data_IF_418836897362
#
_entry.id   IF_418836897362
#
_cell.length_a   1.000
_cell.length_b   1.000
_cell.length_c   1.000
_cell.angle_alpha   90.00
_cell.angle_beta   90.00
_cell.angle_gamma   90.00
#
_symmetry.space_group_name_H-M   'P 1'
#
loop_
_entity.id
_entity.type
_entity.pdbx_description
1 polymer ?
#
# COMPACT_ATOMS: atom_id res chain seq x y z
N UNK A 1 6.97 29.26 -6.90
CA UNK A 1 7.60 29.12 -8.33
C UNK A 1 8.84 29.18 -8.21
N UNK A 2 9.65 27.58 -8.49
CA UNK A 2 10.65 27.46 -8.17
C UNK A 2 11.41 26.08 -9.09
N UNK A 3 10.73 25.47 -9.66
CA UNK A 3 10.88 24.15 -10.02
C UNK A 3 9.71 23.87 -11.17
N UNK A 4 9.61 24.02 -12.32
CA UNK A 4 9.62 23.51 -13.47
C UNK A 4 11.10 23.63 -14.69
N UNK A 5 10.83 23.03 -15.99
CA UNK A 5 9.88 21.24 -16.05
C UNK A 5 10.57 20.68 -15.24
N UNK A 6 9.67 19.04 -14.76
CA UNK A 6 9.73 17.73 -15.14
C UNK A 6 10.35 17.26 -16.30
N UNK A 7 11.75 16.88 -16.25
CA UNK A 7 12.36 16.35 -17.11
C UNK A 7 11.00 15.29 -17.99
N UNK A 8 10.46 15.50 -18.78
CA UNK A 8 9.66 14.33 -19.02
C UNK A 8 10.31 13.62 -20.01
N UNK A 9 10.24 12.12 -19.82
CA UNK A 9 10.65 11.06 -20.93
C UNK A 9 9.32 10.42 -21.15
N UNK A 10 9.66 10.52 -22.73
CA UNK A 10 7.82 9.78 -23.55
C UNK A 10 6.44 10.39 -22.61
N UNK A 11 6.19 11.26 -21.75
CA UNK A 11 5.21 11.64 -21.22
C UNK A 11 5.34 11.27 -20.01
N UNK A 12 6.54 10.70 -19.70
CA UNK A 12 6.46 10.09 -17.90
C UNK A 12 7.34 11.32 -17.29
N UNK A 13 7.40 11.32 -16.13
CA UNK A 13 8.09 11.72 -15.02
C UNK A 13 9.66 11.18 -14.61
N UNK A 14 10.61 11.73 -14.64
CA UNK A 14 12.21 10.92 -14.19
C UNK A 14 11.91 10.57 -12.86
N UNK A 15 11.10 11.26 -12.25
CA UNK A 15 10.55 10.82 -10.85
C UNK A 15 10.11 9.60 -10.64
N UNK A 16 8.87 9.31 -11.32
CA UNK A 16 7.89 8.13 -11.43
C UNK A 16 8.58 6.95 -12.09
N UNK A 17 9.51 7.46 -13.60
CA UNK A 17 10.81 6.91 -13.41
C UNK A 17 11.78 5.65 -12.87
N UNK A 18 12.34 6.44 -11.78
CA UNK A 18 13.38 6.07 -11.08
C UNK A 18 12.22 5.11 -9.67
N UNK A 19 10.95 5.36 -9.44
CA UNK A 19 10.86 4.37 -8.69
C UNK A 19 9.69 3.32 -9.36
N UNK A 20 9.93 3.26 -10.47
CA UNK A 20 9.61 1.73 -11.28
C UNK A 20 10.92 1.03 -11.43
N UNK A 21 11.90 1.73 -11.54
CA UNK A 21 12.98 0.96 -11.66
C UNK A 21 13.69 0.50 -10.18
N UNK A 22 13.43 0.97 -9.43
CA UNK A 22 13.58 0.95 -7.90
C UNK A 22 12.86 -0.48 -7.54
N UNK A 23 11.59 -0.34 -7.90
CA UNK A 23 10.49 -1.75 -7.66
C UNK A 23 11.45 -2.68 -8.35
N UNK A 24 11.33 -2.73 -9.61
CA UNK A 24 12.15 -3.97 -10.27
C UNK A 24 13.30 -4.23 -10.14
N UNK A 25 14.28 -3.46 -9.29
CA UNK A 25 15.08 -3.67 -8.60
C UNK A 25 15.19 -4.46 -7.49
N UNK A 26 14.34 -3.63 -6.31
CA UNK A 26 13.57 -4.53 -5.25
C UNK A 26 13.21 -6.02 -5.84
N UNK A 27 12.43 -6.24 -6.58
CA UNK A 27 11.98 -7.92 -6.63
C UNK A 27 13.49 -8.26 -7.47
N UNK A 28 14.41 -7.97 -8.30
CA UNK A 28 15.31 -8.99 -8.48
C UNK A 28 16.29 -8.83 -7.20
N UNK A 29 16.51 -8.13 -5.71
CA UNK A 29 17.00 -8.30 -5.18
C UNK A 29 16.18 -9.59 -4.32
N UNK A 30 15.06 -8.95 -3.96
CA UNK A 30 14.06 -10.02 -3.29
C UNK A 30 13.97 -11.28 -3.40
N UNK A 31 14.07 -11.83 -5.02
CA UNK A 31 13.89 -13.23 -5.63
C UNK A 31 15.35 -13.77 -5.29
N UNK A 32 16.77 -13.01 -5.73
CA UNK A 32 17.87 -13.25 -5.51
C UNK A 32 18.28 -14.38 -4.02
N UNK A 33 17.44 -13.04 -3.44
CA UNK A 33 17.93 -13.67 -1.75
C UNK A 33 16.33 -14.84 -1.26
N UNK A 34 15.83 -14.72 -2.02
CA UNK A 34 14.57 -16.09 -1.63
C UNK A 34 14.84 -17.53 -1.97
N UNK A 35 15.47 -17.07 -3.58
CA UNK A 35 16.06 -18.45 -3.97
C UNK A 35 17.01 -18.94 -2.96
N UNK A 36 18.29 -18.07 -2.10
CA UNK A 36 18.62 -19.14 -1.65
C UNK A 36 18.83 -18.74 0.17
N UNK A 37 16.96 -19.34 0.30
CA UNK A 37 16.46 -19.51 1.44
C UNK A 37 15.54 -21.03 1.00
N UNK A 38 15.48 -21.94 1.37
CA UNK A 38 14.44 -22.93 1.32
C UNK A 38 12.92 -22.49 1.34
N UNK A 39 12.42 -22.88 0.04
CA UNK A 39 10.56 -22.65 -0.03
C UNK A 39 9.83 -22.59 1.39
N UNK A 40 10.19 -23.59 1.85
CA UNK A 40 9.98 -24.57 3.53
C UNK A 40 9.83 -23.61 4.65
N UNK A 41 10.94 -22.73 4.49
CA UNK A 41 11.29 -21.98 5.50
C UNK A 41 10.77 -20.36 5.31
N UNK A 42 10.02 -20.08 4.00
CA UNK A 42 9.51 -18.57 4.07
C UNK A 42 8.00 -18.45 4.48
N UNK A 43 7.84 -19.51 4.25
CA UNK A 43 6.01 -19.71 4.19
C UNK A 43 5.48 -20.42 5.55
N UNK A 44 6.17 -20.91 6.29
CA UNK A 44 5.92 -21.12 7.40
C UNK A 44 4.98 -22.32 7.42
N UNK A 45 4.14 -22.80 6.31
CA UNK A 45 3.00 -23.64 6.62
C UNK A 45 3.31 -25.10 6.16
N UNK A 46 3.18 -26.31 6.37
CA UNK A 46 3.53 -27.31 6.05
C UNK A 46 2.73 -28.03 4.99
N UNK A 47 3.18 -28.54 4.02
CA UNK A 47 2.60 -28.61 2.87
C UNK A 47 1.12 -29.55 3.00
N UNK A 48 0.81 -30.31 4.24
CA UNK A 48 -0.32 -31.00 4.49
C UNK A 48 -1.58 -29.93 4.93
N UNK A 49 -1.42 -28.64 4.94
CA UNK A 49 -2.23 -27.59 4.65
C UNK A 49 -3.09 -27.42 3.30
N UNK A 50 -2.47 -27.36 2.44
CA UNK A 50 -2.45 -27.19 0.96
C UNK A 50 -3.27 -28.00 0.22
N UNK A 51 -4.71 -26.76 0.70
CA UNK A 51 -5.65 -28.05 -0.24
C UNK A 51 -5.48 -27.76 -2.11
N UNK A 52 -4.73 -29.21 -2.33
CA UNK A 52 -4.87 -29.11 -3.75
C UNK A 52 -5.87 -28.44 -5.10
N UNK A 53 -6.23 -27.54 -5.01
CA UNK A 53 -7.10 -26.94 -5.96
C UNK A 53 -6.38 -26.99 -7.45
N UNK A 54 -7.05 -27.65 -8.39
CA UNK A 54 -7.06 -27.78 -9.65
C UNK A 54 -6.84 -25.92 -10.59
N UNK A 55 -5.41 -26.30 -11.18
CA UNK A 55 -4.76 -24.96 -11.54
C UNK A 55 -5.75 -23.93 -12.38
N UNK A 56 -6.55 -24.88 -13.46
CA UNK A 56 -7.77 -24.01 -14.57
C UNK A 56 -8.64 -23.61 -13.94
N UNK A 57 -8.94 -24.34 -12.51
CA UNK A 57 -10.27 -23.76 -11.92
C UNK A 57 -9.79 -22.53 -10.99
N UNK A 58 -8.42 -22.78 -10.55
CA UNK A 58 -8.24 -21.08 -9.54
C UNK A 58 -7.68 -20.19 -10.68
N UNK A 59 -7.28 -20.26 -11.64
CA UNK A 59 -6.94 -19.25 -12.82
C UNK A 59 -8.52 -18.78 -13.38
N UNK A 60 -9.24 -19.83 -13.34
CA UNK A 60 -10.31 -18.76 -14.03
C UNK A 60 -11.32 -18.18 -12.76
N UNK A 61 -11.77 -18.75 -11.49
CA UNK A 61 -11.55 -17.94 -10.40
C UNK A 61 -11.19 -16.52 -10.11
N UNK A 62 -9.76 -16.68 -10.08
CA UNK A 62 -9.23 -15.40 -10.08
C UNK A 62 -9.27 -14.25 -10.87
N UNK A 63 -9.25 -14.72 -12.14
CA UNK A 63 -9.98 -14.00 -13.38
C UNK A 63 -11.03 -13.46 -13.21
N UNK A 64 -11.75 -14.09 -12.87
CA UNK A 64 -13.31 -13.26 -12.25
C UNK A 64 -13.36 -12.25 -11.39
N UNK A 65 -12.67 -12.61 -9.97
CA UNK A 65 -12.37 -12.17 -9.50
C UNK A 65 -11.69 -10.80 -9.90
N UNK A 66 -10.71 -11.02 -10.27
CA UNK A 66 -9.76 -9.30 -10.59
C UNK A 66 -10.90 -8.90 -11.40
N UNK A 67 -11.37 -9.16 -12.56
CA UNK A 67 -12.76 -8.57 -13.39
C UNK A 67 -13.39 -7.84 -12.32
N UNK A 68 -13.97 -8.19 -11.39
CA UNK A 68 -15.02 -7.87 -10.32
C UNK A 68 -14.41 -6.46 -10.01
N UNK A 69 -12.95 -7.01 -9.12
CA UNK A 69 -12.61 -5.70 -8.69
C UNK A 69 -12.22 -4.45 -9.27
N UNK A 70 -12.19 -4.90 -10.99
CA UNK A 70 -11.57 -3.49 -12.03
C UNK A 70 -12.86 -2.79 -11.87
N UNK A 71 -14.22 -3.12 -12.22
CA UNK A 71 -15.59 -2.99 -12.44
C UNK A 71 -15.77 -2.23 -11.06
N UNK A 72 -15.83 -2.65 -10.09
CA UNK A 72 -15.87 -2.21 -8.35
C UNK A 72 -15.29 -0.94 -7.84
N UNK A 73 -13.87 -1.06 -8.31
CA UNK A 73 -12.99 0.05 -8.58
C UNK A 73 -13.50 1.11 -9.19
N UNK A 74 -13.99 0.76 -10.63
CA UNK A 74 -13.97 2.28 -11.14
C UNK A 74 -15.16 2.96 -10.37
N UNK A 75 -16.21 2.32 -9.82
CA UNK A 75 -17.39 3.10 -9.39
C UNK A 75 -17.23 4.05 -7.50
N UNK A 76 -15.67 3.25 -7.46
CA UNK A 76 -15.34 3.85 -6.03
C UNK A 76 -15.13 5.35 -5.70
N UNK A 77 -14.50 5.75 -6.65
CA UNK A 77 -14.33 7.20 -7.00
C UNK A 77 -15.49 8.14 -7.05
N UNK A 78 -16.64 7.48 -7.83
CA UNK A 78 -18.13 8.42 -7.53
C UNK A 78 -18.68 8.23 -6.19
N UNK A 79 -18.35 7.04 -5.93
CA UNK A 79 -18.91 6.67 -4.15
C UNK A 79 -18.49 7.92 -3.18
N UNK A 80 -17.35 7.88 -3.26
CA UNK A 80 -16.33 8.72 -2.63
C UNK A 80 -16.61 10.07 -2.77
N UNK A 81 -17.19 10.70 -3.83
CA UNK A 81 -17.70 12.02 -4.25
C UNK A 81 -18.97 12.12 -3.19
N UNK A 82 -20.14 10.99 -3.56
CA UNK A 82 -20.98 11.19 -2.89
C UNK A 82 -21.35 11.74 -1.42
N UNK A 83 -20.30 10.48 -1.15
CA UNK A 83 -20.49 10.36 0.62
C UNK A 83 -19.36 12.10 1.13
N UNK A 84 -18.72 12.58 0.86
CA UNK A 84 -18.38 13.87 0.62
C UNK A 84 -19.13 14.82 0.97
N UNK A 85 -20.31 15.01 -0.35
CA UNK A 85 -21.50 15.91 -0.16
C UNK A 85 -22.23 15.75 0.58
N UNK A 86 -22.69 14.38 0.72
CA UNK A 86 -23.78 14.19 1.96
C UNK A 86 -23.18 14.28 3.50
N UNK A 87 -21.68 14.40 3.85
CA UNK A 87 -21.35 14.51 5.23
C UNK A 87 -20.47 15.75 5.36
N UNK A 88 -20.49 16.55 4.44
CA UNK A 88 -19.89 17.67 4.57
C UNK A 88 -18.25 17.50 4.74
N UNK A 89 -17.68 16.48 4.44
CA UNK A 89 -16.14 16.02 5.08
C UNK A 89 -15.28 16.38 4.23
N UNK A 90 -15.70 16.88 2.99
CA UNK A 90 -14.94 17.18 1.74
C UNK A 90 -13.93 16.67 0.87
N UNK A 91 -14.04 16.58 -0.30
CA UNK A 91 -14.03 15.50 -1.24
C UNK A 91 -12.87 14.74 -1.21
N UNK A 92 -11.57 15.55 -0.86
CA UNK A 92 -10.25 14.95 -0.65
C UNK A 92 -10.29 14.24 0.74
N UNK A 93 -10.37 14.65 1.51
CA UNK A 93 -10.55 14.09 2.78
C UNK A 93 -11.46 12.69 2.69
N UNK A 94 -12.56 12.98 1.94
CA UNK A 94 -13.02 11.24 1.87
C UNK A 94 -12.94 10.42 0.82
N UNK A 95 -12.07 11.09 -0.45
CA UNK A 95 -11.10 10.51 -1.03
C UNK A 95 -9.88 9.72 -0.91
N UNK A 96 -9.33 10.77 -0.11
CA UNK A 96 -7.80 10.19 0.77
C UNK A 96 -8.53 8.44 1.91
N UNK A 97 -9.55 8.87 2.58
CA UNK A 97 -9.50 7.67 3.67
C UNK A 97 -10.24 6.80 3.50
N UNK A 98 -11.58 7.20 2.81
CA UNK A 98 -12.13 6.03 2.40
C UNK A 98 -11.35 5.10 1.55
N UNK A 99 -10.65 5.64 0.22
CA UNK A 99 -9.96 5.02 -0.95
C UNK A 99 -9.36 3.94 0.15
N UNK A 100 -8.17 4.50 0.70
CA UNK A 100 -7.12 4.10 1.57
C UNK A 100 -7.66 2.65 1.99
N UNK A 101 -8.71 3.08 3.14
CA UNK A 101 -9.64 1.62 4.28
C UNK A 101 -9.72 0.97 2.69
N UNK A 102 -10.26 1.29 1.66
CA UNK A 102 -10.94 0.15 0.79
C UNK A 102 -10.36 -0.81 0.14
N UNK A 103 -9.07 0.01 -0.47
CA UNK A 103 -7.95 -0.42 -1.00
C UNK A 103 -7.16 -1.47 0.22
N UNK A 104 -7.41 -1.06 1.42
CA UNK A 104 -6.45 -1.89 2.52
C UNK A 104 -6.91 -2.72 3.06
N UNK A 105 -8.44 -3.12 2.83
CA UNK A 105 -9.17 -4.13 3.47
C UNK A 105 -8.95 -5.63 3.60
N UNK A 106 -8.76 -5.74 1.72
CA UNK A 106 -8.32 -6.73 1.50
C UNK A 106 -6.78 -7.59 1.95
N UNK A 107 -5.91 -6.68 2.07
CA UNK A 107 -4.87 -6.72 2.34
C UNK A 107 -4.85 -6.87 3.73
N UNK A 108 -5.23 -6.53 4.88
CA UNK A 108 -5.91 -6.72 6.04
C UNK A 108 -6.14 -8.31 5.95
N UNK A 109 -7.13 -8.36 5.59
CA UNK A 109 -8.14 -9.68 5.45
C UNK A 109 -6.65 -11.06 5.48
N UNK A 110 -6.16 -10.31 4.16
CA UNK A 110 -5.02 -11.59 3.52
C UNK A 110 -4.12 -12.17 4.40
N UNK A 111 -3.54 -10.84 5.40
CA UNK A 111 -2.59 -11.11 6.53
C UNK A 111 -2.98 -11.72 7.50
N UNK A 112 -4.55 -11.35 8.13
CA UNK A 112 -5.00 -12.05 9.38
C UNK A 112 -5.34 -13.54 8.87
N UNK A 113 -5.67 -13.78 7.69
CA UNK A 113 -5.47 -15.43 7.26
C UNK A 113 -4.55 -15.90 7.37
N UNK A 114 -3.22 -15.31 6.51
CA UNK A 114 -1.60 -15.69 7.18
C UNK A 114 -1.07 -16.24 8.22
N UNK A 115 -1.77 -15.01 9.22
CA UNK A 115 -1.35 -15.20 10.63
C UNK A 115 -2.29 -16.59 11.28
N UNK A 116 -3.57 -16.46 10.82
CA UNK A 116 -4.27 -17.64 11.51
C UNK A 116 -3.77 -19.31 11.08
N UNK A 117 -2.83 -18.94 9.91
CA UNK A 117 -1.91 -20.84 9.32
C UNK A 117 -0.48 -20.28 9.95
N UNK A 118 -0.29 -19.75 11.00
CA UNK A 118 1.18 -19.68 11.40
C UNK A 118 1.59 -19.09 10.39
N UNK A 119 1.74 -18.74 8.98
CA UNK A 119 2.25 -17.84 8.22
C UNK A 119 3.10 -16.39 8.73
N UNK A 120 3.53 -16.35 9.72
CA UNK A 120 3.94 -14.72 9.85
C UNK A 120 4.93 -14.21 8.69
N UNK A 121 5.76 -14.63 8.22
CA UNK A 121 7.12 -13.92 7.67
C UNK A 121 6.01 -13.78 5.77
N UNK A 122 4.66 -14.80 5.65
CA UNK A 122 4.06 -14.04 4.71
C UNK A 122 2.99 -13.00 5.38
N UNK A 123 2.44 -12.93 6.34
CA UNK A 123 1.90 -11.67 6.49
C UNK A 123 1.85 -10.15 6.66
N UNK A 124 3.11 -10.63 6.49
CA UNK A 124 4.89 -9.53 6.69
C UNK A 124 4.74 -8.69 5.28
N UNK A 125 5.05 -10.03 4.76
CA UNK A 125 5.32 -9.69 3.43
C UNK A 125 4.07 -9.39 2.46
N UNK A 126 3.06 -9.32 2.95
CA UNK A 126 1.41 -9.11 1.91
C UNK A 126 1.40 -7.86 2.53
N UNK A 127 1.89 -7.27 3.80
CA UNK A 127 1.95 -5.89 3.84
C UNK A 127 2.68 -4.98 3.13
N UNK A 128 4.22 -5.33 3.25
CA UNK A 128 5.33 -4.59 2.92
C UNK A 128 5.36 -4.72 1.32
N UNK A 129 4.67 -5.87 0.53
CA UNK A 129 5.14 -6.17 -0.71
C UNK A 129 3.66 -4.97 -1.29
N UNK A 130 2.50 -5.07 -0.87
CA UNK A 130 1.86 -4.27 -1.10
C UNK A 130 2.19 -2.48 -1.01
N UNK A 131 2.84 -2.03 -0.40
CA UNK A 131 3.83 -0.57 -0.56
C UNK A 131 4.55 -0.48 -0.83
N UNK A 132 5.16 -1.66 -1.52
CA UNK A 132 6.24 -1.78 -2.70
C UNK A 132 5.42 -1.58 -3.84
N UNK A 133 4.86 -2.18 -4.37
CA UNK A 133 3.71 -1.87 -5.25
C UNK A 133 3.00 -0.52 -5.51
N UNK A 134 2.71 0.31 -4.49
CA UNK A 134 2.04 1.17 -4.28
C UNK A 134 2.81 2.41 -5.33
N UNK A 135 3.93 2.08 -4.81
CA UNK A 135 5.41 2.47 -5.45
C UNK A 135 5.15 3.40 -6.81
N UNK A 136 4.99 2.27 -7.57
CA UNK A 136 4.82 2.03 -8.85
C UNK A 136 3.18 2.73 -9.32
N UNK A 137 2.59 2.86 -8.67
CA UNK A 137 1.38 3.64 -8.88
C UNK A 137 0.93 5.06 -9.78
N UNK A 138 2.17 6.13 -8.99
CA UNK A 138 2.59 7.48 -10.04
C UNK A 138 3.15 7.27 -11.63
N UNK A 139 3.76 5.93 -11.90
CA UNK A 139 4.26 5.53 -13.00
C UNK A 139 3.04 5.08 -13.90
N UNK A 140 2.38 4.20 -13.51
CA UNK A 140 1.02 4.14 -14.15
C UNK A 140 0.48 5.30 -14.36
N UNK A 141 -0.12 6.50 -13.40
CA UNK A 141 -0.50 7.76 -13.33
C UNK A 141 -0.02 8.31 -14.87
N UNK A 142 1.14 8.61 -14.71
CA UNK A 142 1.81 9.82 -15.97
C UNK A 142 1.37 8.82 -17.23
N UNK A 143 1.08 7.42 -17.63
CA UNK A 143 0.70 7.06 -18.57
C UNK A 143 -0.54 7.09 -19.20
N UNK A 144 -1.46 7.05 -18.09
CA UNK A 144 -2.84 7.20 -18.31
C UNK A 144 -3.55 8.72 -18.50
N UNK A 145 -2.69 9.46 -17.87
CA UNK A 145 -2.99 10.87 -17.35
C UNK A 145 -2.31 11.76 -18.64
N UNK A 146 -3.52 12.26 -19.79
CA UNK A 146 -2.72 13.57 -20.56
C UNK A 146 -2.25 14.97 -20.08
N UNK A 147 -2.10 15.10 -18.47
CA UNK A 147 -1.48 15.96 -18.64
C UNK A 147 -0.17 15.96 -18.01
N UNK A 148 0.44 17.10 -17.09
CA UNK A 148 2.01 16.77 -16.22
C UNK A 148 1.94 15.69 -15.52
N UNK A 149 3.28 15.83 -15.33
CA UNK A 149 3.62 13.99 -14.24
C UNK A 149 2.99 14.48 -12.87
N UNK A 150 2.12 13.32 -12.85
CA UNK A 150 1.39 13.86 -11.65
C UNK A 150 2.10 13.91 -10.25
N UNK A 151 3.09 13.74 -10.27
CA UNK A 151 4.11 14.17 -8.40
C UNK A 151 4.31 15.77 -8.62
N UNK A 152 4.31 16.32 -10.00
CA UNK A 152 4.64 17.57 -9.93
C UNK A 152 3.19 18.40 -9.98
N UNK A 153 2.33 18.12 -10.03
CA UNK A 153 1.11 18.24 -9.70
C UNK A 153 0.12 18.06 -8.69
N UNK A 154 0.87 17.57 -7.79
CA UNK A 154 0.01 16.65 -6.13
C UNK A 154 0.29 18.47 -5.47
N UNK A 155 -0.58 18.56 -4.64
CA UNK A 155 -0.69 19.14 -3.71
C UNK A 155 0.54 19.30 -2.79
N UNK A 156 1.52 20.30 -2.04
CA UNK A 156 2.14 20.21 -1.38
C UNK A 156 1.51 19.80 0.36
N UNK A 157 0.49 20.59 0.55
CA UNK A 157 -0.20 19.43 1.38
C UNK A 157 -0.09 17.61 1.99
N UNK A 158 0.39 17.27 0.87
CA UNK A 158 0.88 15.55 1.08
C UNK A 158 2.06 15.71 1.59
N UNK A 159 2.74 16.11 1.65
CA UNK A 159 4.16 16.43 2.73
C UNK A 159 3.47 15.54 3.89
N UNK A 160 2.67 16.04 4.78
CA UNK A 160 2.36 15.09 5.91
C UNK A 160 2.22 13.62 5.51
N UNK A 161 1.48 13.39 4.67
CA UNK A 161 1.25 12.15 4.51
C UNK A 161 2.55 11.17 4.16
N UNK A 162 3.56 12.19 3.29
CA UNK A 162 4.66 11.25 2.81
C UNK A 162 5.29 11.00 4.15
N UNK A 163 5.73 12.09 5.06
CA UNK A 163 6.70 12.31 6.29
C UNK A 163 5.72 10.86 6.84
N UNK A 164 4.35 11.13 7.30
CA UNK A 164 3.67 9.53 7.95
C UNK A 164 4.06 8.31 7.32
N UNK A 165 4.47 8.17 6.03
CA UNK A 165 4.44 6.98 5.43
C UNK A 165 5.80 6.60 6.02
N UNK A 166 6.77 7.82 5.45
CA UNK A 166 8.35 7.30 6.27
C UNK A 166 8.48 6.75 7.58
N UNK A 167 7.38 7.68 8.65
CA UNK A 167 7.65 7.30 10.38
C UNK A 167 7.35 6.34 10.52
N UNK A 168 6.05 5.81 10.08
CA UNK A 168 5.37 4.58 10.00
C UNK A 168 6.16 3.48 9.88
N UNK A 169 6.47 3.82 8.01
CA UNK A 169 7.42 2.51 7.56
C UNK A 169 9.27 2.06 8.09
N UNK A 170 9.62 3.21 8.97
CA UNK A 170 10.81 3.15 9.65
C UNK A 170 11.08 2.53 11.45
N UNK A 171 9.33 2.50 11.92
CA UNK A 171 9.14 1.62 12.52
C UNK A 171 8.60 0.25 12.48
N UNK A 172 7.72 0.07 11.70
CA UNK A 172 7.98 -1.16 11.50
C UNK A 172 9.35 -2.02 10.93
N UNK A 173 10.15 -1.38 10.71
CA UNK A 173 11.86 -2.22 10.21
C UNK A 173 12.58 -2.07 11.56
N UNK A 174 12.25 -1.18 12.21
CA UNK A 174 13.17 -0.99 12.97
C UNK A 174 12.22 -2.02 14.62
N UNK A 175 11.09 -2.69 14.61
CA UNK A 175 10.07 -3.87 15.23
C UNK A 175 10.80 -5.08 14.09
N UNK A 176 10.84 -5.15 13.08
CA UNK A 176 11.88 -6.42 12.33
C UNK A 176 12.81 -6.76 12.64
N UNK A 177 14.07 -5.64 12.73
CA UNK A 177 14.85 -5.52 13.54
C UNK A 177 15.30 -6.18 14.71
N UNK A 178 14.78 -5.58 15.87
CA UNK A 178 15.55 -5.13 17.23
C UNK A 178 14.21 -6.45 17.24
N UNK A 179 12.89 -7.22 16.86
CA UNK A 179 12.49 -8.15 17.96
C UNK A 179 11.94 -7.67 19.00
N UNK A 180 11.25 -6.75 19.48
CA UNK A 180 11.36 -6.39 21.29
C UNK A 180 10.04 -7.47 21.48
N UNK A 181 10.45 -8.23 22.65
CA UNK A 181 10.09 -9.43 23.13
C UNK A 181 9.19 -9.44 24.45
N UNK A 182 8.78 -8.18 24.67
CA UNK A 182 7.62 -7.65 25.93
C UNK A 182 6.36 -7.56 25.10
N UNK A 183 5.56 -7.71 24.93
CA UNK A 183 4.35 -7.02 24.61
C UNK A 183 3.66 -6.16 25.63
N UNK A 184 3.02 -5.01 24.93
CA UNK A 184 1.85 -4.29 26.03
C UNK A 184 0.52 -4.31 25.73
N UNK A 185 -0.42 -4.73 26.17
CA UNK A 185 -1.70 -4.87 26.26
C UNK A 185 -2.05 -6.44 25.04
N UNK A 186 -1.14 -7.04 24.91
CA UNK A 186 -1.27 -8.19 23.85
C UNK A 186 -0.87 -8.03 22.72
N UNK A 187 -0.49 -6.49 21.92
CA UNK A 187 0.30 -5.86 21.08
C UNK A 187 2.09 -5.80 21.41
N UNK A 188 2.76 -5.66 20.43
CA UNK A 188 4.32 -5.41 20.36
C UNK A 188 4.09 -4.04 20.25
N UNK A 189 5.07 -3.65 21.29
CA UNK A 189 4.76 -1.96 21.23
C UNK A 189 5.15 -0.95 19.76
N UNK A 190 5.86 -1.54 18.89
CA UNK A 190 5.68 -1.17 17.31
C UNK A 190 3.96 -1.31 16.87
N UNK A 191 3.59 -1.40 16.97
CA UNK A 191 1.87 -1.92 16.74
C UNK A 191 0.90 -0.70 17.48
N UNK A 192 1.34 -0.88 19.08
CA UNK A 192 0.97 0.81 19.59
C UNK A 192 1.17 2.00 19.07
N UNK A 193 2.38 2.10 18.83
CA UNK A 193 3.27 3.28 18.38
C UNK A 193 2.82 3.55 16.59
N UNK A 194 2.41 2.71 15.62
CA UNK A 194 2.32 2.71 13.58
C UNK A 194 0.91 2.99 14.27
N UNK A 195 -0.16 2.80 15.15
CA UNK A 195 -1.63 2.85 15.47
C UNK A 195 -1.99 4.49 15.98
N UNK A 196 -1.08 4.88 16.84
CA UNK A 196 -1.21 6.40 17.54
C UNK A 196 -0.39 7.35 16.62
N UNK A 197 0.63 6.56 15.75
CA UNK A 197 1.05 7.82 14.69
C UNK A 197 0.09 7.85 13.31
N UNK A 198 -0.75 6.78 13.06
CA UNK A 198 -1.39 6.73 12.15
C UNK A 198 -2.49 7.88 12.54
N UNK A 199 -3.47 7.28 13.45
CA UNK A 199 -4.60 8.28 13.86
C UNK A 199 -3.87 9.91 14.04
N UNK A 200 -2.63 10.11 14.64
CA UNK A 200 -2.35 11.49 14.53
C UNK A 200 -1.59 12.39 13.15
N UNK A 201 -1.40 11.44 12.04
CA UNK A 201 -1.17 11.60 10.73
C UNK A 201 -2.53 11.59 10.00
N UNK A 202 -3.44 10.95 10.52
CA UNK A 202 -5.44 11.85 10.14
C UNK A 202 -5.66 12.76 10.54
N UNK A 203 -5.07 13.15 11.81
CA UNK A 203 -5.87 14.25 12.62
C UNK A 203 -4.93 15.18 12.14
N UNK A 204 -3.83 15.38 11.87
CA UNK A 204 -3.10 16.64 10.87
C UNK A 204 -3.36 16.75 9.43
N UNK A 205 -3.76 15.83 8.89
CA UNK A 205 -3.88 15.83 7.41
C UNK A 205 -5.19 16.74 7.31
N UNK A 206 -6.74 16.38 8.19
CA UNK A 206 -8.04 16.89 8.35
C UNK A 206 -7.70 18.08 8.98
N UNK A 207 -6.72 18.58 10.05
CA UNK A 207 -6.61 20.21 10.37
C UNK A 207 -6.21 20.99 9.35
N UNK A 208 -5.28 20.33 8.67
CA UNK A 208 -4.99 21.07 7.27
C UNK A 208 -5.81 20.99 6.27
N UNK A 209 -6.59 20.19 5.78
CA UNK A 209 -7.10 20.01 4.90
C UNK A 209 -8.60 20.90 4.79
N UNK A 210 -8.67 21.06 6.21
CA UNK A 210 -10.33 21.97 6.39
C UNK A 210 -9.55 23.36 6.79
N UNK A 211 -9.32 24.38 5.46
CA UNK A 211 -9.29 25.53 5.56
C UNK A 211 -10.57 26.19 5.54
N UNK A 212 -10.83 26.61 6.92
CA UNK A 212 -12.25 27.83 6.57
C UNK A 212 -11.81 29.18 5.80
#
# INVERSE_FOLDING_TARGET
>A
MLLKPSFLFMGVGIDSLILIILYFLGIVVIFKYSKKTKPDDVLGVSEENYTAYSLPLTNIKFLIAAIIIIFTAMKLAQVANSLADLTGWGTTFMGTIMLAIITSLPELITALAAIRIKAYDLAVGIVLGANILNMTIPFFSDIFYDGPPILSVVSPQHIISALMVIILTSIAIASIVYKPKKPVFSLGIAAWLIFLGYFLGIFLIFRIGIKI
#
